data_IF_629258371632
#
_entry.id   IF_629258371632
#
_cell.length_a   1.000
_cell.length_b   1.000
_cell.length_c   1.000
_cell.angle_alpha   90.00
_cell.angle_beta   90.00
_cell.angle_gamma   90.00
#
_symmetry.space_group_name_H-M   'P 1'
#
loop_
_entity.id
_entity.type
_entity.pdbx_description
1 polymer ?
#
# COMPACT_ATOMS: atom_id res chain seq x y z
N UNK A 1 4.28 -45.62 -74.07
CA UNK A 1 4.78 -44.40 -74.33
C UNK A 1 4.59 -43.20 -72.80
N UNK A 2 4.89 -43.07 -71.47
CA UNK A 2 4.02 -42.43 -70.25
C UNK A 2 4.85 -41.32 -70.18
N UNK A 3 3.40 -40.03 -70.21
CA UNK A 3 3.77 -39.20 -70.30
C UNK A 3 3.37 -38.38 -68.79
N UNK A 4 4.25 -38.29 -67.81
CA UNK A 4 4.50 -37.78 -66.44
C UNK A 4 3.84 -36.42 -66.69
N UNK A 5 2.75 -36.18 -66.06
CA UNK A 5 2.69 -35.34 -65.78
C UNK A 5 2.91 -34.56 -64.09
N UNK A 6 3.78 -33.29 -63.93
CA UNK A 6 4.24 -33.39 -62.26
C UNK A 6 2.80 -31.91 -62.42
N UNK A 7 2.63 -32.09 -61.01
CA UNK A 7 1.75 -31.22 -60.66
C UNK A 7 2.32 -30.87 -59.22
N UNK A 8 2.12 -29.23 -59.48
CA UNK A 8 3.08 -28.51 -58.44
C UNK A 8 1.86 -28.21 -57.76
N UNK A 9 2.20 -28.89 -56.34
CA UNK A 9 1.51 -27.90 -55.03
C UNK A 9 1.84 -26.69 -54.83
N UNK A 10 1.21 -25.60 -55.42
CA UNK A 10 1.71 -24.63 -54.38
C UNK A 10 1.13 -24.62 -52.88
N UNK A 11 1.97 -24.50 -52.07
CA UNK A 11 1.72 -24.32 -50.67
C UNK A 11 1.57 -22.85 -50.46
N UNK A 12 0.41 -22.12 -50.20
CA UNK A 12 0.48 -20.37 -49.55
C UNK A 12 0.83 -20.87 -48.07
N UNK A 13 1.64 -20.50 -47.68
CA UNK A 13 1.65 -20.41 -46.08
C UNK A 13 1.42 -19.12 -45.88
N UNK A 14 -0.05 -19.05 -45.36
CA UNK A 14 -0.43 -18.04 -44.67
C UNK A 14 0.35 -17.43 -43.35
N UNK A 15 1.27 -16.57 -43.40
CA UNK A 15 1.77 -16.20 -42.14
C UNK A 15 0.82 -15.04 -41.50
N UNK A 16 0.49 -16.15 -39.99
CA UNK A 16 -0.30 -15.34 -38.91
C UNK A 16 0.77 -14.06 -38.61
N UNK A 17 0.28 -13.10 -38.63
CA UNK A 17 1.17 -11.68 -37.83
C UNK A 17 0.46 -12.46 -36.05
N UNK A 18 1.67 -12.10 -35.48
CA UNK A 18 1.19 -12.46 -34.13
C UNK A 18 0.38 -11.26 -33.55
N UNK A 19 -0.68 -11.33 -33.14
CA UNK A 19 -2.31 -10.50 -32.72
C UNK A 19 -1.19 -9.54 -31.45
N UNK A 20 -0.73 -8.23 -31.48
CA UNK A 20 -0.33 -7.82 -30.63
C UNK A 20 -1.04 -7.45 -29.73
N UNK A 21 -0.84 -8.10 -28.53
CA UNK A 21 -1.72 -7.99 -27.35
C UNK A 21 -1.77 -6.53 -27.00
N UNK A 22 -3.04 -6.11 -26.60
CA UNK A 22 -3.24 -4.73 -26.71
C UNK A 22 -2.33 -4.20 -25.20
N UNK A 23 -1.57 -3.38 -24.94
CA UNK A 23 -0.81 -3.15 -23.70
C UNK A 23 -2.20 -3.03 -23.01
N UNK A 24 -1.99 -4.07 -21.87
CA UNK A 24 -2.79 -3.59 -20.47
C UNK A 24 -2.55 -2.29 -20.12
N UNK A 25 -3.47 -1.28 -20.05
CA UNK A 25 -3.70 0.20 -19.67
C UNK A 25 -2.79 -0.34 -17.90
N UNK A 26 -1.98 0.69 -17.63
CA UNK A 26 -1.66 0.92 -16.06
C UNK A 26 -2.94 1.32 -15.43
N UNK A 27 -2.60 0.80 -14.19
CA UNK A 27 -3.82 0.89 -13.37
C UNK A 27 -3.61 0.92 -11.88
N UNK A 28 -4.09 1.58 -10.99
CA UNK A 28 -3.93 1.25 -9.02
C UNK A 28 -4.33 0.04 -8.69
N UNK A 29 -3.83 -0.62 -7.81
CA UNK A 29 -4.09 -2.07 -7.20
C UNK A 29 -5.00 -1.37 -5.96
N UNK A 30 -6.01 -1.33 -6.15
CA UNK A 30 -6.48 -0.70 -4.81
C UNK A 30 -6.64 -2.26 -3.42
N UNK A 31 -6.50 -1.72 -2.16
CA UNK A 31 -6.64 -2.45 -1.41
C UNK A 31 -7.61 -1.68 0.27
N UNK A 32 -8.18 -2.07 0.71
CA UNK A 32 -9.13 -1.48 1.55
C UNK A 32 -7.89 -1.33 3.10
N UNK A 33 -7.96 -0.40 3.70
CA UNK A 33 -7.41 -0.22 4.84
C UNK A 33 -8.77 -0.07 6.21
N UNK A 34 -8.52 -1.61 6.73
CA UNK A 34 -9.67 -1.33 7.87
C UNK A 34 -9.84 -0.08 8.58
N UNK A 35 -8.86 0.26 8.37
CA UNK A 35 -8.99 1.51 9.43
C UNK A 35 -9.88 1.69 9.40
N UNK A 36 -10.16 2.62 8.29
CA UNK A 36 -10.90 3.55 7.49
C UNK A 36 -12.51 3.38 8.04
N UNK A 37 -12.71 1.94 8.76
CA UNK A 37 -14.22 2.17 9.58
C UNK A 37 -14.10 1.81 10.73
N UNK A 38 -12.90 2.04 11.36
CA UNK A 38 -12.51 2.11 12.66
C UNK A 38 -12.94 1.04 13.19
N UNK A 39 -13.50 1.19 14.81
CA UNK A 39 -13.34 -0.52 14.87
C UNK A 39 -14.96 -0.88 14.66
N UNK A 40 -15.67 -0.85 13.48
CA UNK A 40 -16.59 -2.08 13.28
C UNK A 40 -16.05 -3.32 12.79
N UNK A 41 -17.02 -4.22 12.94
CA UNK A 41 -16.93 -5.78 12.99
C UNK A 41 -16.19 -5.98 12.01
N UNK A 42 -15.46 -6.94 11.32
CA UNK A 42 -15.20 -7.43 10.22
C UNK A 42 -16.21 -8.06 9.22
N UNK A 43 -17.95 -8.40 9.74
CA UNK A 43 -18.90 -8.42 9.53
C UNK A 43 -19.66 -7.59 8.60
N UNK A 44 -19.32 -6.48 9.15
CA UNK A 44 -19.80 -4.90 8.70
C UNK A 44 -18.64 -4.41 7.59
N UNK A 45 -17.41 -5.06 7.20
CA UNK A 45 -16.41 -4.19 6.70
C UNK A 45 -16.28 -5.22 5.55
N UNK A 46 -16.04 -6.40 5.54
CA UNK A 46 -15.49 -7.13 4.11
C UNK A 46 -16.90 -7.16 3.25
N UNK A 47 -18.20 -7.06 3.48
CA UNK A 47 -18.96 -6.63 1.94
C UNK A 47 -18.72 -5.48 1.78
N UNK A 48 -18.02 -4.38 2.32
CA UNK A 48 -17.98 -3.34 1.50
C UNK A 48 -16.51 -3.20 0.92
N UNK A 49 -15.21 -4.31 0.68
CA UNK A 49 -14.70 -3.83 0.33
C UNK A 49 -14.35 -4.19 -1.73
N UNK A 50 -15.39 -4.85 -1.87
CA UNK A 50 -15.57 -5.32 -3.36
C UNK A 50 -16.15 -3.59 -3.92
N UNK A 51 -17.12 -3.28 -3.10
CA UNK A 51 -18.25 -2.05 -3.16
C UNK A 51 -16.96 -0.78 -3.65
N UNK A 52 -16.17 -0.69 -3.32
CA UNK A 52 -14.82 0.09 -3.18
C UNK A 52 -14.16 -0.20 -4.46
N UNK A 53 -13.82 -1.35 -5.22
CA UNK A 53 -13.27 -1.30 -6.18
C UNK A 53 -11.76 -2.09 -5.73
N UNK A 54 -11.60 -2.41 -4.18
CA UNK A 54 -10.52 -3.09 -3.75
C UNK A 54 -10.80 -4.77 -3.81
N UNK A 55 -9.48 -5.35 -3.81
CA UNK A 55 -9.08 -6.59 -4.42
C UNK A 55 -9.31 -7.46 -2.73
N UNK A 56 -8.59 -6.66 -1.94
CA UNK A 56 -8.67 -7.10 -0.59
C UNK A 56 -8.51 -6.12 0.59
N UNK A 57 -7.86 -6.33 1.56
CA UNK A 57 -7.73 -5.87 2.77
C UNK A 57 -7.10 -5.93 3.53
N UNK A 58 -6.05 -4.66 3.90
CA UNK A 58 -5.03 -4.45 5.07
C UNK A 58 -5.65 -4.66 7.14
N UNK A 59 -5.81 -5.29 7.56
CA UNK A 59 -5.65 -5.54 8.67
C UNK A 59 -4.92 -4.67 10.08
N UNK A 60 -5.98 -3.62 10.60
CA UNK A 60 -5.35 -2.49 11.45
C UNK A 60 -5.61 -2.73 12.83
N UNK A 61 -4.74 -3.21 13.95
CA UNK A 61 -4.62 -3.20 15.53
C UNK A 61 -5.22 -1.71 16.24
N UNK A 62 -6.27 -2.18 17.37
CA UNK A 62 -5.84 -0.70 18.24
C UNK A 62 -4.83 0.19 17.99
N UNK A 63 -4.90 1.41 18.16
CA UNK A 63 -5.96 2.41 18.08
C UNK A 63 -6.70 2.56 16.99
N UNK A 64 -6.38 1.85 15.96
CA UNK A 64 -6.95 2.25 14.62
C UNK A 64 -8.18 1.88 14.11
N UNK A 65 -8.55 0.63 14.39
CA UNK A 65 -9.34 -0.40 14.22
C UNK A 65 -9.27 -1.85 15.21
N UNK A 66 -10.35 -2.17 15.36
CA UNK A 66 -9.98 -3.69 15.95
C UNK A 66 -9.66 -4.99 15.43
N UNK A 67 -9.85 -5.05 14.22
CA UNK A 67 -10.03 -6.20 13.05
C UNK A 67 -8.51 -6.95 13.54
N UNK A 68 -7.72 -6.40 13.67
CA UNK A 68 -6.73 -7.69 13.82
C UNK A 68 -6.65 -8.49 14.89
N UNK A 69 -6.91 -7.93 16.12
CA UNK A 69 -7.19 -8.49 17.25
C UNK A 69 -8.81 -9.40 17.08
N UNK A 70 -9.96 -8.92 16.01
CA UNK A 70 -10.73 -10.00 15.84
C UNK A 70 -10.50 -11.09 15.44
N UNK A 71 -10.03 -11.19 13.88
CA UNK A 71 -9.47 -11.75 13.45
C UNK A 71 -8.74 -13.23 14.47
N UNK A 72 -7.45 -12.47 15.62
CA UNK A 72 -7.38 -13.41 16.31
C UNK A 72 -8.32 -14.19 17.16
N UNK A 73 -9.05 -13.31 17.57
CA UNK A 73 -10.42 -14.05 18.46
C UNK A 73 -11.39 -14.68 18.10
N UNK A 74 -11.45 -14.85 16.69
CA UNK A 74 -12.21 -15.85 15.99
C UNK A 74 -11.85 -16.98 15.22
N UNK A 75 -9.90 -17.00 15.43
CA UNK A 75 -9.13 -17.82 14.80
C UNK A 75 -8.65 -17.57 13.08
N UNK A 76 -7.67 -17.88 12.59
CA UNK A 76 -6.89 -17.59 11.00
C UNK A 76 -7.55 -18.71 10.31
N UNK A 77 -8.17 -19.86 10.36
CA UNK A 77 -8.77 -20.54 10.00
C UNK A 77 -10.85 -20.47 9.37
N UNK A 78 -11.17 -19.59 10.39
CA UNK A 78 -12.93 -19.15 10.43
C UNK A 78 -12.58 -17.52 9.47
N UNK A 79 -11.92 -17.10 9.82
CA UNK A 79 -11.38 -15.79 9.15
C UNK A 79 -10.94 -15.97 7.63
N UNK A 80 -10.39 -16.50 7.63
CA UNK A 80 -10.03 -16.94 5.93
C UNK A 80 -11.06 -17.71 5.11
N UNK A 81 -12.50 -18.63 5.76
CA UNK A 81 -13.78 -19.00 5.29
C UNK A 81 -14.67 -17.70 5.12
N UNK A 82 -14.43 -16.76 5.93
CA UNK A 82 -15.02 -14.93 5.77
C UNK A 82 -14.44 -14.46 4.47
N UNK A 83 -13.22 -13.77 4.56
CA UNK A 83 -12.59 -13.62 2.98
C UNK A 83 -12.85 -14.16 1.62
N UNK A 84 -13.17 -15.94 1.91
CA UNK A 84 -13.36 -16.45 0.92
C UNK A 84 -15.21 -16.13 0.61
N UNK A 85 -15.94 -16.39 1.33
CA UNK A 85 -17.41 -15.97 1.36
C UNK A 85 -17.90 -14.71 0.45
N UNK A 86 -16.74 -13.64 0.93
CA UNK A 86 -17.02 -12.47 0.13
C UNK A 86 -16.48 -11.91 -0.75
N UNK A 87 -15.20 -13.29 -1.00
CA UNK A 87 -14.49 -12.97 -2.26
C UNK A 87 -13.28 -11.82 -2.04
N UNK A 88 -12.68 -11.78 -0.62
CA UNK A 88 -11.75 -10.49 -0.62
C UNK A 88 -10.71 -11.40 -0.15
N UNK A 89 -9.32 -10.91 -0.76
CA UNK A 89 -7.94 -11.30 -0.58
C UNK A 89 -7.76 -10.58 0.61
N UNK A 90 -6.95 -11.28 1.44
CA UNK A 90 -5.92 -11.13 2.38
C UNK A 90 -4.45 -10.13 1.99
N UNK A 91 -4.59 -9.00 1.77
CA UNK A 91 -3.55 -8.35 1.58
C UNK A 91 -2.15 -7.81 2.63
N UNK A 92 -2.57 -7.32 3.79
CA UNK A 92 -1.60 -7.86 4.99
C UNK A 92 -2.41 -7.31 6.02
N UNK A 93 -1.27 -6.56 6.99
CA UNK A 93 -1.51 -6.28 8.10
C UNK A 93 -0.44 -4.58 8.59
N UNK A 94 -1.02 -3.86 8.95
CA UNK A 94 -0.13 -2.61 9.40
C UNK A 94 -0.25 -2.83 11.19
N UNK A 95 1.01 -2.97 11.26
CA UNK A 95 1.63 -3.49 12.71
C UNK A 95 2.96 -2.41 13.57
N UNK A 96 1.82 -1.19 13.57
CA UNK A 96 2.91 -0.22 14.61
C UNK A 96 3.11 -0.47 16.15
N UNK A 97 1.84 -1.80 16.47
CA UNK A 97 1.97 -2.06 17.87
C UNK A 97 3.15 -2.59 17.88
N UNK A 98 3.85 -3.51 17.26
CA UNK A 98 4.65 -4.85 17.62
C UNK A 98 6.02 -3.80 17.39
N UNK A 99 6.08 -2.73 16.25
CA UNK A 99 7.76 -2.14 15.98
C UNK A 99 8.29 -2.83 14.79
N UNK A 100 9.19 -2.84 14.12
CA UNK A 100 10.20 -3.36 12.79
C UNK A 100 10.63 -4.39 13.60
N UNK A 101 11.17 -4.63 14.95
CA UNK A 101 12.07 -6.04 15.11
C UNK A 101 11.20 -7.28 15.77
N UNK A 102 9.80 -7.21 15.43
CA UNK A 102 9.37 -8.11 16.60
C UNK A 102 8.08 -8.08 15.44
N UNK A 103 8.11 -8.58 14.34
CA UNK A 103 7.37 -9.56 13.44
C UNK A 103 7.62 -10.72 12.68
N UNK A 104 8.30 -11.33 13.55
CA UNK A 104 8.75 -12.38 12.96
C UNK A 104 7.03 -13.41 13.36
N UNK A 105 6.69 -13.63 13.97
CA UNK A 105 5.20 -14.15 14.24
C UNK A 105 4.00 -13.61 13.36
N UNK A 106 3.98 -12.68 13.21
CA UNK A 106 3.61 -11.80 12.65
C UNK A 106 3.41 -11.85 10.73
N UNK A 107 4.67 -11.96 10.30
CA UNK A 107 5.29 -12.58 8.86
C UNK A 107 4.61 -14.23 8.66
N UNK A 108 4.58 -14.76 9.43
CA UNK A 108 3.91 -16.28 10.06
C UNK A 108 2.29 -16.80 9.37
N UNK A 109 1.80 -15.62 10.29
CA UNK A 109 0.38 -15.48 9.95
C UNK A 109 -0.18 -14.84 8.51
N UNK A 110 0.48 -13.35 7.95
CA UNK A 110 0.70 -12.92 6.61
C UNK A 110 0.44 -13.84 5.59
N UNK A 111 2.13 -15.08 5.92
CA UNK A 111 2.49 -16.21 4.65
C UNK A 111 0.93 -17.38 4.96
N UNK A 112 0.25 -17.42 6.01
CA UNK A 112 -0.52 -18.60 6.10
C UNK A 112 -1.85 -17.88 5.53
N UNK A 113 -2.43 -16.84 5.39
CA UNK A 113 -3.31 -16.19 5.26
C UNK A 113 -3.60 -15.68 3.54
N UNK A 114 -2.31 -16.04 3.44
CA UNK A 114 -1.56 -15.56 1.60
C UNK A 114 -1.77 -14.07 1.35
N UNK A 115 -1.31 -13.56 2.61
CA UNK A 115 -0.72 -11.59 2.95
C UNK A 115 0.76 -11.89 2.06
N UNK A 116 1.13 -10.89 1.63
CA UNK A 116 1.72 -10.39 1.61
C UNK A 116 3.26 -8.90 1.78
N UNK A 117 2.60 -8.65 2.90
CA UNK A 117 3.21 -7.48 3.24
C UNK A 117 2.85 -7.33 4.81
N UNK A 118 3.49 -6.59 5.45
CA UNK A 118 3.45 -6.23 6.72
C UNK A 118 3.92 -4.85 7.07
N UNK A 119 3.21 -3.28 7.21
CA UNK A 119 4.00 -1.90 7.11
C UNK A 119 3.88 -1.46 8.90
N UNK A 120 5.42 -1.28 9.02
CA UNK A 120 5.17 -0.79 10.73
C UNK A 120 6.71 0.68 9.95
N UNK A 121 6.58 1.11 11.08
CA UNK A 121 7.32 2.32 11.30
C UNK A 121 9.08 2.37 11.43
N UNK A 122 9.95 3.38 10.92
CA UNK A 122 11.50 3.20 11.59
C UNK A 122 11.49 3.45 12.82
N UNK A 123 12.61 2.86 13.36
CA UNK A 123 12.66 3.04 14.67
C UNK A 123 14.73 3.39 14.97
N UNK A 124 14.36 4.64 15.48
CA UNK A 124 16.04 4.91 16.09
C UNK A 124 15.76 6.43 16.51
N UNK A 125 17.26 7.26 16.94
CA UNK A 125 17.07 8.24 17.05
C UNK A 125 17.15 8.99 16.09
N UNK A 126 16.12 10.33 15.88
CA UNK A 126 15.77 11.07 14.95
C UNK A 126 15.59 12.62 15.82
N UNK A 127 15.14 12.65 16.73
CA UNK A 127 14.87 14.50 17.45
C UNK A 127 16.06 14.66 18.05
N UNK A 128 16.48 16.24 17.35
CA UNK A 128 16.90 16.80 17.98
C UNK A 128 18.94 16.34 17.36
N UNK A 129 18.75 15.36 16.04
CA UNK A 129 20.10 14.76 16.15
C UNK A 129 20.62 15.44 14.62
N UNK A 130 21.94 16.10 14.26
CA UNK A 130 21.96 16.64 13.01
C UNK A 130 21.65 15.42 11.83
N UNK A 131 21.83 16.04 10.73
CA UNK A 131 21.68 15.88 9.15
C UNK A 131 22.63 13.90 8.98
N UNK A 132 24.10 14.45 9.31
CA UNK A 132 24.72 13.12 9.34
C UNK A 132 24.19 11.97 10.47
N UNK A 133 23.87 12.70 11.58
CA UNK A 133 23.67 11.47 12.63
C UNK A 133 22.72 10.81 12.04
N UNK A 134 21.08 11.53 11.60
CA UNK A 134 20.11 10.90 10.99
C UNK A 134 20.32 9.92 9.88
N UNK A 135 21.27 10.35 9.18
CA UNK A 135 22.01 9.61 8.17
C UNK A 135 22.43 8.15 8.71
N UNK A 136 23.22 8.42 9.39
CA UNK A 136 23.88 7.07 10.24
C UNK A 136 23.00 6.59 10.77
N UNK A 137 22.14 7.09 12.04
CA UNK A 137 20.84 6.27 12.04
C UNK A 137 19.87 4.94 11.51
N UNK A 138 19.77 6.24 10.15
CA UNK A 138 18.90 5.36 9.32
C UNK A 138 19.79 3.86 8.52
N UNK A 139 21.52 4.18 8.56
CA UNK A 139 22.07 2.82 7.93
C UNK A 139 21.83 1.85 9.05
N UNK A 140 22.00 2.21 10.20
CA UNK A 140 22.40 1.19 11.45
C UNK A 140 21.09 0.78 11.98
N UNK A 141 19.46 1.51 10.88
CA UNK A 141 18.28 0.29 11.40
C UNK A 141 18.36 -0.11 10.40
N UNK A 142 18.67 -0.11 9.20
CA UNK A 142 18.47 -1.08 7.67
C UNK A 142 19.78 -2.03 8.16
N UNK A 143 21.01 -2.30 9.01
CA UNK A 143 21.81 -3.19 8.87
C UNK A 143 20.80 -3.94 10.22
N UNK A 144 20.21 -3.38 11.73
CA UNK A 144 19.16 -4.15 12.16
C UNK A 144 18.38 -4.85 11.58
N UNK A 145 17.72 -4.27 10.40
CA UNK A 145 16.44 -4.80 9.98
C UNK A 145 17.28 -6.36 8.92
N UNK A 146 18.30 -6.21 8.29
CA UNK A 146 18.48 -7.07 7.48
C UNK A 146 18.15 -8.60 8.26
N UNK A 147 18.69 -9.25 9.36
CA UNK A 147 18.12 -10.53 9.35
C UNK A 147 16.05 -10.82 9.69
N UNK A 148 16.15 -10.02 9.81
CA UNK A 148 13.82 -9.60 9.97
C UNK A 148 13.57 -9.19 8.67
N UNK A 149 14.22 -8.76 7.38
CA UNK A 149 14.27 -8.85 5.59
C UNK A 149 14.20 -10.56 5.48
N UNK A 150 15.32 -10.95 5.75
CA UNK A 150 15.77 -11.96 5.49
C UNK A 150 14.72 -13.32 5.58
N UNK A 151 13.85 -13.19 7.10
CA UNK A 151 12.76 -13.70 7.65
C UNK A 151 11.32 -13.55 6.61
N UNK A 152 11.20 -12.36 6.24
CA UNK A 152 10.19 -11.76 5.16
C UNK A 152 10.16 -12.61 4.05
N UNK A 153 11.82 -12.04 3.29
CA UNK A 153 11.51 -12.81 2.26
C UNK A 153 11.81 -14.19 1.61
N UNK A 154 12.08 -14.82 2.84
CA UNK A 154 12.16 -16.37 2.66
C UNK A 154 10.15 -16.80 3.21
N UNK A 155 9.39 -15.95 3.45
CA UNK A 155 8.19 -16.58 3.77
C UNK A 155 7.28 -15.59 2.15
N UNK A 156 7.93 -14.99 1.41
CA UNK A 156 7.34 -14.25 0.13
C UNK A 156 6.50 -13.31 0.60
N UNK A 157 6.95 -12.65 1.79
CA UNK A 157 6.59 -11.20 2.56
C UNK A 157 7.33 -9.72 2.74
N UNK A 158 6.90 -8.69 2.73
CA UNK A 158 7.79 -7.75 2.24
C UNK A 158 7.84 -6.78 3.84
N UNK A 159 7.93 -6.39 4.44
CA UNK A 159 8.20 -5.21 5.61
C UNK A 159 8.17 -4.08 5.01
N UNK A 160 7.20 -3.52 4.70
CA UNK A 160 7.09 -1.78 4.48
C UNK A 160 7.67 -0.82 5.60
N UNK A 161 8.57 -0.23 5.09
CA UNK A 161 8.74 0.62 6.25
C UNK A 161 7.80 1.91 5.83
N UNK A 162 6.92 2.44 6.93
CA UNK A 162 5.92 3.45 6.34
C UNK A 162 7.25 4.80 6.81
N UNK A 163 7.00 5.93 5.67
CA UNK A 163 7.52 7.67 6.30
C UNK A 163 6.52 7.95 7.38
N UNK A 164 6.82 8.14 8.33
CA UNK A 164 5.57 8.68 9.57
C UNK A 164 6.15 9.67 10.26
N UNK A 165 5.56 10.69 10.66
CA UNK A 165 6.09 12.08 11.88
C UNK A 165 6.46 11.24 13.15
N UNK A 166 7.49 11.97 13.39
CA UNK A 166 7.82 11.23 15.13
C UNK A 166 8.32 9.94 15.04
N UNK A 167 8.77 9.48 13.86
CA UNK A 167 9.59 8.40 13.74
C UNK A 167 11.33 8.76 13.02
N UNK A 168 11.98 7.93 12.79
CA UNK A 168 13.20 7.58 12.01
C UNK A 168 13.28 8.63 10.89
N UNK A 169 12.05 7.90 9.96
CA UNK A 169 11.98 8.43 8.65
C UNK A 169 10.39 9.20 8.52
N UNK A 170 11.01 10.04 8.88
CA UNK A 170 10.21 11.66 9.11
C UNK A 170 10.11 12.40 8.02
N UNK A 171 11.80 12.12 7.10
CA UNK A 171 11.82 13.26 6.51
C UNK A 171 12.57 13.26 4.75
N UNK A 172 11.99 13.86 4.11
CA UNK A 172 12.25 13.68 2.15
C UNK A 172 13.85 13.05 2.67
N UNK A 173 14.85 13.12 3.22
CA UNK A 173 16.30 12.85 3.33
C UNK A 173 16.12 11.53 3.87
N UNK A 174 15.59 11.07 4.85
CA UNK A 174 15.72 10.18 5.55
C UNK A 174 14.88 9.04 4.97
N UNK A 175 13.73 9.42 4.20
CA UNK A 175 13.22 8.58 3.00
C UNK A 175 14.40 8.11 1.85
N UNK A 176 14.87 9.16 1.23
CA UNK A 176 15.90 8.65 0.38
C UNK A 176 17.22 7.79 1.06
N UNK A 177 17.91 8.46 1.94
CA UNK A 177 18.90 7.24 2.55
C UNK A 177 18.08 5.74 2.76
N UNK A 178 17.08 5.32 3.52
CA UNK A 178 16.78 4.57 3.65
C UNK A 178 16.45 3.25 2.10
N UNK A 179 15.76 4.35 1.06
CA UNK A 179 15.37 3.86 -0.18
C UNK A 179 16.83 3.37 -0.79
N UNK A 180 18.04 4.51 -0.49
CA UNK A 180 19.14 3.91 -1.52
C UNK A 180 19.66 2.91 -0.19
N UNK A 181 19.59 2.66 1.01
CA UNK A 181 20.09 1.41 1.66
C UNK A 181 19.43 0.26 1.72
N UNK A 182 18.33 0.16 1.13
CA UNK A 182 17.73 -1.57 0.88
C UNK A 182 17.62 -1.45 -0.52
N UNK A 183 17.97 -0.75 -1.37
CA UNK A 183 18.04 -1.17 -2.68
C UNK A 183 17.99 -2.43 -3.19
N UNK A 184 19.30 -3.02 -2.58
CA UNK A 184 19.33 -4.63 -2.85
C UNK A 184 19.05 -5.65 -2.00
N UNK A 185 18.31 -5.47 -0.72
CA UNK A 185 17.65 -5.88 0.22
C UNK A 185 16.65 -6.55 0.09
N UNK A 186 15.99 -7.94 -0.29
CA UNK A 186 14.69 -8.20 -0.36
C UNK A 186 13.65 -8.11 1.10
N UNK A 187 12.96 -8.44 0.73
CA UNK A 187 11.65 -8.47 2.32
C UNK A 187 11.77 -7.34 2.91
N UNK A 188 12.01 -6.47 2.18
CA UNK A 188 11.99 -5.30 2.96
C UNK A 188 11.88 -3.99 1.97
N UNK A 189 11.04 -2.73 1.89
CA UNK A 189 10.49 -2.19 1.47
C UNK A 189 9.72 -0.61 1.81
N UNK A 190 9.27 0.19 1.14
CA UNK A 190 8.54 1.29 1.77
C UNK A 190 7.08 1.46 1.49
N UNK A 191 6.55 1.61 2.64
CA UNK A 191 5.31 1.90 2.65
C UNK A 191 5.03 4.02 2.12
N UNK A 192 5.02 4.18 1.47
CA UNK A 192 5.20 6.03 1.13
C UNK A 192 3.16 6.50 1.52
N UNK A 193 3.74 7.52 2.51
CA UNK A 193 2.57 7.98 2.75
C UNK A 193 3.00 9.67 2.35
N UNK A 194 2.32 10.24 1.56
CA UNK A 194 2.33 11.59 1.42
C UNK A 194 2.08 12.44 2.40
N UNK A 195 0.98 11.71 2.91
CA UNK A 195 0.56 13.22 4.42
C UNK A 195 1.55 13.54 5.12
N UNK A 196 2.60 12.75 5.25
CA UNK A 196 3.64 12.54 6.47
C UNK A 196 4.69 14.04 6.00
N UNK A 197 5.04 14.07 4.65
CA UNK A 197 6.01 14.89 4.36
C UNK A 197 5.37 16.39 3.51
N UNK A 198 6.11 17.10 3.42
CA UNK A 198 5.83 18.49 2.78
C UNK A 198 4.85 18.08 1.55
N UNK A 199 3.72 18.63 1.28
CA UNK A 199 2.98 18.93 0.21
C UNK A 199 3.48 19.67 -0.89
N UNK A 200 4.68 18.95 -1.39
CA UNK A 200 5.14 19.77 -2.83
C UNK A 200 4.84 18.72 -3.73
N UNK A 201 4.08 19.02 -5.02
CA UNK A 201 3.97 18.22 -5.68
C UNK A 201 5.51 17.23 -6.43
N UNK A 202 6.14 18.28 -6.81
CA UNK A 202 7.55 17.69 -7.43
C UNK A 202 8.03 17.15 -6.43
N UNK A 203 8.50 17.46 -5.15
CA UNK A 203 9.30 16.74 -4.43
C UNK A 203 8.65 15.15 -3.74
N UNK A 204 7.31 14.99 -4.08
CA UNK A 204 6.28 13.46 -3.58
C UNK A 204 6.57 12.61 -5.33
N UNK A 205 6.28 13.69 -6.44
CA UNK A 205 6.78 12.44 -7.45
C UNK A 205 7.86 11.86 -7.43
N UNK A 206 9.20 13.00 -7.04
CA UNK A 206 10.79 12.53 -7.15
C UNK A 206 10.83 11.82 -6.17
N UNK A 207 10.38 11.49 -5.29
CA UNK A 207 10.43 10.27 -4.28
C UNK A 207 9.88 8.94 -4.64
N UNK A 208 8.90 9.58 -5.22
CA UNK A 208 7.89 7.75 -5.71
C UNK A 208 9.09 7.72 -7.01
N UNK A 209 9.67 8.03 -7.69
CA UNK A 209 10.61 7.65 -8.60
C UNK A 209 11.77 7.24 -7.87
N UNK A 210 12.82 7.76 -6.87
CA UNK A 210 13.57 7.16 -6.36
C UNK A 210 13.44 6.10 -5.86
N UNK A 211 12.05 5.96 -4.71
CA UNK A 211 11.88 4.76 -4.23
C UNK A 211 11.84 3.46 -5.66
N UNK A 212 11.36 3.68 -6.35
CA UNK A 212 10.82 3.06 -7.50
C UNK A 212 10.57 1.08 -6.95
N UNK A 213 11.48 0.41 -7.34
CA UNK A 213 10.77 -1.04 -7.18
C UNK A 213 10.94 -1.36 -5.56
N UNK A 214 11.46 -0.53 -4.55
CA UNK A 214 11.49 -0.29 -2.91
C UNK A 214 9.91 0.16 -2.86
N UNK A 215 9.04 0.57 -3.77
CA UNK A 215 7.62 1.00 -2.94
C UNK A 215 6.67 -0.45 -3.20
N UNK A 216 6.56 -0.56 -1.76
CA UNK A 216 5.65 -1.60 -1.44
C UNK A 216 4.27 -1.42 -1.46
N UNK A 217 3.99 -0.43 -0.93
CA UNK A 217 2.86 0.17 -0.83
C UNK A 217 2.26 1.60 -1.12
N UNK A 218 1.43 2.36 -1.13
CA UNK A 218 1.30 3.72 -1.59
C UNK A 218 0.12 4.15 -0.96
N UNK A 219 0.45 4.94 0.26
CA UNK A 219 -1.11 5.65 0.80
C UNK A 219 -1.81 6.71 -0.11
N UNK A 220 -2.52 6.94 -0.67
CA UNK A 220 -3.23 8.31 -1.40
C UNK A 220 -4.40 8.85 -0.13
N UNK A 221 -3.42 9.41 0.35
CA UNK A 221 -3.43 9.98 1.42
C UNK A 221 -2.60 11.93 1.61
N UNK A 222 -4.03 12.63 1.21
CA UNK A 222 -3.00 14.06 1.58
C UNK A 222 -3.44 14.78 3.16
N UNK A 223 -2.69 15.52 3.38
CA UNK A 223 -1.96 16.07 4.76
C UNK A 223 -3.61 17.04 4.89
N UNK A 224 -3.93 17.73 4.18
CA UNK A 224 -5.39 18.17 4.10
C UNK A 224 -5.20 19.20 5.58
N UNK A 225 -5.96 19.14 6.41
CA UNK A 225 -5.68 20.28 7.74
C UNK A 225 -5.10 19.49 8.87
N UNK A 226 -4.99 17.55 8.72
CA UNK A 226 -4.19 16.90 9.08
C UNK A 226 -4.97 16.27 10.54
N UNK A 227 -4.46 15.79 11.45
CA UNK A 227 -5.63 14.58 11.97
C UNK A 227 -4.86 14.70 13.37
N UNK A 228 -4.34 15.39 13.92
CA UNK A 228 -3.60 15.57 15.56
C UNK A 228 -4.79 16.16 16.58
N UNK A 229 -6.33 16.59 15.88
CA UNK A 229 -7.06 17.51 16.45
C UNK A 229 -8.30 17.37 15.99
N UNK A 230 -9.67 16.77 17.05
CA UNK A 230 -10.33 17.20 16.02
C UNK A 230 -11.39 18.08 15.50
N UNK A 231 -11.49 17.97 14.64
CA UNK A 231 -11.74 19.08 13.31
C UNK A 231 -13.18 19.11 12.83
N UNK A 232 -13.54 20.27 11.93
CA UNK A 232 -14.95 20.23 11.50
C UNK A 232 -15.20 18.87 10.60
N UNK A 233 -15.78 17.76 10.45
CA UNK A 233 -16.07 16.68 9.46
C UNK A 233 -15.27 17.15 7.76
N UNK A 234 -15.45 18.27 7.10
CA UNK A 234 -15.35 18.61 5.96
C UNK A 234 -13.88 19.04 5.72
N UNK A 235 -13.45 19.73 7.31
CA UNK A 235 -12.06 20.09 7.17
C UNK A 235 -11.37 18.73 7.27
N UNK A 236 -11.55 17.78 8.43
CA UNK A 236 -11.00 16.64 8.64
C UNK A 236 -10.82 15.58 6.95
N UNK A 237 -11.71 15.57 6.74
CA UNK A 237 -11.85 14.81 5.33
C UNK A 237 -11.04 15.51 3.88
N UNK A 238 -10.38 16.73 4.38
CA UNK A 238 -9.42 17.21 2.97
C UNK A 238 -8.54 16.59 2.74
N UNK A 239 -7.87 15.41 4.00
CA UNK A 239 -7.17 14.08 4.31
C UNK A 239 -7.19 13.26 2.98
N UNK A 240 -8.44 13.16 2.31
CA UNK A 240 -9.08 12.30 1.05
C UNK A 240 -8.83 12.73 0.03
N UNK A 241 -8.25 12.27 -1.13
CA UNK A 241 -7.87 12.94 -2.41
C UNK A 241 -8.76 13.55 -3.18
N UNK A 242 -8.99 14.72 -3.48
CA UNK A 242 -9.58 15.43 -4.27
C UNK A 242 -10.79 16.10 -3.16
N UNK A 243 -10.08 16.15 -1.96
CA UNK A 243 -10.97 17.39 -1.15
C UNK A 243 -9.65 17.88 -0.60
N UNK A 244 -8.48 17.92 -0.82
CA UNK A 244 -7.67 18.70 -0.03
C UNK A 244 -7.35 19.60 -1.32
N UNK A 245 -5.55 19.96 -0.98
CA UNK A 245 -5.29 20.74 -2.56
C UNK A 245 -3.82 20.37 -2.87
N UNK A 246 -3.61 18.66 -2.89
CA UNK A 246 -2.49 18.18 -3.44
C UNK A 246 -2.93 17.91 -5.08
N UNK A 247 -2.06 18.45 -5.70
CA UNK A 247 -2.22 17.43 -7.18
C UNK A 247 -1.73 16.79 -7.28
N UNK A 248 -2.66 15.86 -7.56
CA UNK A 248 -2.54 13.82 -7.68
C UNK A 248 -1.82 13.61 -8.82
N UNK A 249 -2.26 14.51 -10.34
CA UNK A 249 -1.47 14.06 -11.66
C UNK A 249 -0.05 13.51 -11.42
N UNK A 250 1.11 14.67 -11.11
CA UNK A 250 2.06 14.04 -11.16
C UNK A 250 2.33 13.10 -10.18
N UNK A 251 1.65 12.70 -8.97
CA UNK A 251 2.20 11.29 -8.56
C UNK A 251 1.60 10.05 -8.98
N UNK A 252 0.69 10.16 -9.25
CA UNK A 252 0.08 9.48 -10.76
C UNK A 252 0.96 8.90 -11.79
N UNK A 253 1.18 10.36 -12.33
CA UNK A 253 2.21 9.75 -13.66
C UNK A 253 3.71 9.46 -12.95
N UNK A 254 4.11 9.52 -12.17
CA UNK A 254 5.38 8.92 -11.41
C UNK A 254 5.20 7.34 -10.79
N UNK A 255 4.39 7.00 -10.23
CA UNK A 255 3.61 5.71 -10.02
C UNK A 255 3.85 4.93 -11.59
N UNK A 256 2.79 5.60 -12.72
CA UNK A 256 2.73 4.91 -14.00
C UNK A 256 4.18 4.46 -14.32
N UNK A 257 5.07 5.86 -14.49
CA UNK A 257 6.50 5.67 -14.98
C UNK A 257 7.44 4.38 -14.30
N UNK A 258 7.43 4.34 -12.88
CA UNK A 258 8.10 3.00 -12.10
C UNK A 258 7.04 1.78 -12.36
N UNK A 259 5.99 1.98 -13.33
CA UNK A 259 5.42 0.70 -13.14
C UNK A 259 4.82 0.10 -11.78
N UNK A 260 4.63 0.99 -10.96
CA UNK A 260 4.22 0.87 -9.70
C UNK A 260 2.90 -0.71 -9.70
N UNK A 261 2.74 -1.65 -9.41
CA UNK A 261 1.88 -2.58 -9.33
C UNK A 261 1.54 -2.95 -7.82
N UNK A 262 2.22 -2.49 -6.83
CA UNK A 262 1.59 -2.42 -5.55
C UNK A 262 0.26 -2.14 -5.07
N UNK A 263 0.07 -2.85 -4.01
CA UNK A 263 -1.61 -2.09 -3.62
C UNK A 263 -1.26 -0.58 -3.11
N UNK A 264 -2.64 0.09 -3.35
CA UNK A 264 -2.80 1.53 -2.88
C UNK A 264 -3.99 1.63 -2.04
N UNK A 265 -3.87 2.10 -1.34
CA UNK A 265 -4.89 2.70 -0.22
C UNK A 265 -5.13 3.92 -0.15
N UNK A 266 -6.62 3.86 -0.44
CA UNK A 266 -6.97 5.16 -0.40
C UNK A 266 -7.21 5.33 1.70
N UNK A 267 -6.76 6.45 1.91
CA UNK A 267 -6.44 6.80 3.82
C UNK A 267 -6.94 7.92 4.28
N UNK A 268 -7.13 8.09 5.88
CA UNK A 268 -7.20 8.63 6.24
C UNK A 268 -7.19 8.85 7.77
N UNK A 269 -6.89 9.63 8.89
CA UNK A 269 -7.09 9.25 10.01
C UNK A 269 -8.05 10.00 10.82
N UNK A 270 -9.68 9.64 11.42
CA UNK A 270 -10.13 10.70 12.14
C UNK A 270 -9.75 10.90 13.23
N UNK A 271 -10.13 11.74 13.69
CA UNK A 271 -10.13 12.42 15.31
C UNK A 271 -11.31 12.01 16.39
N UNK A 272 -11.60 10.81 17.15
CA UNK A 272 -10.62 10.60 17.39
C UNK A 272 -10.03 9.53 16.55
N UNK A 273 -8.99 8.16 17.18
CA UNK A 273 -9.00 7.22 16.56
C UNK A 273 -9.77 6.40 16.63
N UNK A 274 -10.24 4.59 16.05
CA UNK A 274 -10.86 4.21 16.05
C UNK A 274 -12.44 4.20 15.77
N UNK A 275 -12.56 5.14 15.18
CA UNK A 275 -13.95 5.58 14.30
C UNK A 275 -14.29 5.84 13.21
N UNK A 276 -15.02 5.38 12.51
CA UNK A 276 -15.59 5.40 11.35
C UNK A 276 -14.92 6.54 10.45
N UNK A 277 -14.63 6.80 9.49
CA UNK A 277 -13.75 8.04 8.97
C UNK A 277 -15.49 8.98 8.54
N UNK A 278 -16.79 8.92 8.42
CA UNK A 278 -18.08 8.79 7.90
C UNK A 278 -19.27 8.18 9.17
N UNK A 279 -20.10 8.88 9.33
CA UNK A 279 -21.28 8.35 10.30
C UNK A 279 -21.39 6.56 10.12
N UNK A 280 -21.68 6.28 8.80
CA UNK A 280 -21.93 5.21 8.77
C UNK A 280 -21.53 4.21 7.54
N UNK A 281 -21.18 3.26 7.81
CA UNK A 281 -20.26 2.28 6.78
C UNK A 281 -20.94 2.49 5.47
N UNK A 282 -21.85 2.95 4.80
CA UNK A 282 -22.31 3.22 3.83
C UNK A 282 -21.21 4.67 3.18
N UNK A 283 -21.93 5.78 4.32
CA UNK A 283 -20.81 6.91 4.10
C UNK A 283 -19.52 6.38 3.79
N UNK A 284 -18.75 5.84 4.67
CA UNK A 284 -17.08 5.84 4.60
C UNK A 284 -17.14 4.89 3.07
N UNK A 285 -17.68 3.81 2.89
CA UNK A 285 -17.63 3.15 1.64
C UNK A 285 -17.93 3.96 0.07
N UNK A 286 -18.87 5.45 0.22
CA UNK A 286 -19.13 6.10 -1.02
C UNK A 286 -18.26 7.19 -0.63
N UNK A 287 -17.39 7.91 0.38
CA UNK A 287 -16.87 8.46 0.26
C UNK A 287 -14.58 7.73 -0.31
N UNK A 288 -14.70 6.57 0.08
CA UNK A 288 -13.71 5.66 -0.19
C UNK A 288 -13.80 6.24 -1.95
N UNK A 289 -14.84 5.49 -2.48
CA UNK A 289 -15.31 5.22 -4.04
C UNK A 289 -14.78 6.69 -4.70
N UNK A 290 -15.70 7.93 -4.56
CA UNK A 290 -15.37 9.16 -4.52
C UNK A 290 -13.98 9.36 -4.77
N UNK A 291 -13.64 9.24 -3.58
CA UNK A 291 -11.80 9.87 -3.66
C UNK A 291 -11.32 8.61 -4.29
N UNK A 292 -11.14 7.47 -4.90
CA UNK A 292 -11.21 6.35 -5.86
C UNK A 292 -11.24 6.83 -7.69
N UNK A 293 -12.76 7.30 -7.49
CA UNK A 293 -13.23 8.05 -8.92
C UNK A 293 -12.39 9.21 -9.35
N UNK A 294 -11.53 10.28 -8.19
CA UNK A 294 -10.92 11.42 -8.47
C UNK A 294 -9.62 10.82 -8.80
N UNK A 295 -9.09 9.44 -8.50
CA UNK A 295 -7.76 9.38 -8.69
C UNK A 295 -7.68 8.81 -10.21
N UNK A 296 -8.89 7.96 -10.54
CA UNK A 296 -9.16 7.50 -11.48
C UNK A 296 -9.06 8.70 -12.76
N UNK A 297 -10.01 9.48 -12.94
CA UNK A 297 -10.07 9.99 -13.34
C UNK A 297 -8.59 10.82 -14.41
N UNK A 298 -7.47 10.76 -13.49
CA UNK A 298 -6.60 11.58 -13.85
C UNK A 298 -5.44 10.62 -14.31
N UNK A 299 -5.67 9.67 -14.45
CA UNK A 299 -4.79 8.27 -15.35
C UNK A 299 -5.31 7.98 -16.73
#
# INVERSE_FOLDING_TARGET
>A
MMNRRRFVQSLSALAAAPAMAAEEKWKLNYLLASAMYGSLPLAEILPEVKKTGATGIDLWPKKHGTQREEMDAMGHDRFAAMLKEHGVAFGGTTRYDLGPFKLKEEIGVVKKLGGTFIVTGGEGAWKGVSADQLKANVKDFVEKMKPHAAVAAENGVTIGIENHINNLIDTPDSLLWLADEIRNLPGIGIALAPYHLPQETKLLSDLIKHCDQKLTLFYAWEHGRGCMKPMPKDEELQQMPGRGNLDWKPLLSALKEIRFSGPTEIFMHPTPRGIPIMPTTAESTAEIIRAKNHLESLI
#
